data_IF_580584674844
#
_entry.id   IF_580584674844
#
_cell.length_a   1.000
_cell.length_b   1.000
_cell.length_c   1.000
_cell.angle_alpha   90.00
_cell.angle_beta   90.00
_cell.angle_gamma   90.00
#
_symmetry.space_group_name_H-M   'P 1'
#
loop_
_entity.id
_entity.type
_entity.pdbx_description
1 polymer ?
#
# COMPACT_ATOMS: atom_id res chain seq x y z
N UNK A 1 -28.05 17.42 7.59
CA UNK A 1 -28.13 17.27 5.99
C UNK A 1 -27.15 17.06 5.32
N UNK A 2 -26.64 16.39 4.19
CA UNK A 2 -25.49 16.09 3.17
C UNK A 2 -26.14 15.63 2.00
N UNK A 3 -25.02 15.35 1.32
CA UNK A 3 -25.48 14.76 -0.03
C UNK A 3 -25.01 13.04 -0.03
N UNK A 4 -26.09 12.28 -0.47
CA UNK A 4 -25.80 10.95 -0.32
C UNK A 4 -24.58 10.42 -0.83
N UNK A 5 -24.30 10.94 -2.04
CA UNK A 5 -22.34 10.74 -2.43
C UNK A 5 -21.48 10.99 -1.63
N UNK A 6 -21.26 11.95 -0.65
CA UNK A 6 -20.36 12.34 -0.01
C UNK A 6 -21.07 11.77 1.08
N UNK A 7 -22.01 11.26 1.90
CA UNK A 7 -21.99 10.00 2.86
C UNK A 7 -21.39 9.02 2.85
N UNK A 8 -22.10 8.37 1.82
CA UNK A 8 -21.52 6.98 1.41
C UNK A 8 -20.08 7.17 0.93
N UNK A 9 -19.00 8.47 0.42
CA UNK A 9 -18.09 7.93 -0.25
C UNK A 9 -17.36 7.56 1.57
N UNK A 10 -17.62 8.90 2.64
CA UNK A 10 -16.94 9.04 3.55
C UNK A 10 -17.01 7.49 4.59
N UNK A 11 -18.52 7.41 4.82
CA UNK A 11 -18.60 5.89 5.18
C UNK A 11 -17.96 4.59 4.82
N UNK A 12 -17.44 4.16 3.63
CA UNK A 12 -16.74 3.67 2.47
C UNK A 12 -15.39 3.83 2.81
N UNK A 13 -14.56 4.74 3.10
CA UNK A 13 -13.69 5.10 4.23
C UNK A 13 -13.55 4.86 5.57
N UNK A 14 -14.24 4.95 6.13
CA UNK A 14 -14.33 5.00 8.12
C UNK A 14 -14.58 3.46 8.18
N UNK A 15 -15.81 2.99 7.31
CA UNK A 15 -15.99 1.09 7.56
C UNK A 15 -14.73 0.86 7.06
N UNK A 16 -13.43 0.52 7.06
CA UNK A 16 -12.91 -0.08 6.66
C UNK A 16 -11.51 -0.42 7.69
N UNK A 17 -11.91 0.93 8.65
CA UNK A 17 -11.42 0.76 10.35
C UNK A 17 -12.05 0.16 11.54
N UNK A 18 -13.15 -0.34 10.96
CA UNK A 18 -14.08 -0.63 11.80
C UNK A 18 -13.84 -1.95 12.21
N UNK A 19 -13.70 -2.75 13.80
CA UNK A 19 -13.56 -4.07 14.18
C UNK A 19 -14.40 -5.40 13.66
N UNK A 20 -13.82 -6.47 13.08
CA UNK A 20 -14.55 -6.95 12.56
C UNK A 20 -14.93 -8.28 13.15
N UNK A 21 -14.26 -8.32 14.39
CA UNK A 21 -14.85 -9.61 15.22
C UNK A 21 -14.01 -8.81 16.87
N UNK A 22 -14.23 -8.23 17.31
CA UNK A 22 -13.87 -6.93 18.32
C UNK A 22 -15.07 -7.66 19.71
N UNK A 23 -14.13 -8.07 21.22
CA UNK A 23 -14.48 -8.11 22.16
C UNK A 23 -15.13 -7.29 22.80
N UNK A 24 -15.09 -5.72 22.14
CA UNK A 24 -16.04 -4.84 22.29
C UNK A 24 -16.64 -4.05 21.20
N UNK A 25 -18.10 -4.81 21.52
CA UNK A 25 -18.90 -4.47 20.36
C UNK A 25 -19.04 -3.04 19.75
N UNK A 26 -18.72 -1.84 20.58
CA UNK A 26 -18.80 -0.83 19.62
C UNK A 26 -17.61 -0.43 18.82
N UNK A 27 -16.56 -1.17 18.71
CA UNK A 27 -15.48 -1.14 17.67
C UNK A 27 -16.15 -1.59 16.28
N UNK A 28 -17.25 -2.48 16.12
CA UNK A 28 -18.12 -2.59 14.89
C UNK A 28 -18.89 -1.09 14.35
N UNK A 29 -19.16 -0.41 15.20
CA UNK A 29 -19.79 0.97 15.29
C UNK A 29 -19.28 2.24 14.28
N UNK A 30 -19.63 3.54 13.94
CA UNK A 30 -18.80 4.43 13.13
C UNK A 30 -19.67 5.12 14.33
N UNK A 31 -18.61 6.16 15.08
CA UNK A 31 -19.23 7.42 15.43
C UNK A 31 -19.45 8.68 14.36
N UNK A 32 -20.51 9.11 14.60
CA UNK A 32 -21.18 10.15 13.94
C UNK A 32 -21.23 11.33 14.96
N UNK A 33 -20.27 12.49 14.48
CA UNK A 33 -20.36 13.71 15.20
C UNK A 33 -20.70 14.84 14.59
N UNK A 34 -21.30 15.92 15.00
CA UNK A 34 -21.17 17.49 14.37
C UNK A 34 -20.23 18.06 14.65
N UNK A 35 -19.00 18.82 14.06
CA UNK A 35 -18.42 19.46 14.22
C UNK A 35 -17.81 20.49 13.88
N UNK A 36 -17.71 21.64 14.03
CA UNK A 36 -17.33 23.04 13.38
C UNK A 36 -18.76 23.19 11.93
N UNK A 37 -19.62 22.97 11.91
CA UNK A 37 -20.40 22.47 10.40
C UNK A 37 -20.27 21.47 9.76
N UNK A 38 -19.50 20.63 10.20
CA UNK A 38 -19.24 19.21 9.40
C UNK A 38 -19.94 17.66 10.08
N UNK A 39 -20.10 17.15 9.27
CA UNK A 39 -20.25 15.70 9.69
C UNK A 39 -19.28 15.16 9.97
N UNK A 40 -18.49 14.51 10.83
CA UNK A 40 -17.82 13.80 11.60
C UNK A 40 -17.75 12.46 11.73
N UNK A 41 -17.49 11.62 11.02
CA UNK A 41 -17.30 10.19 10.68
C UNK A 41 -16.06 9.23 11.57
N UNK A 42 -16.22 8.72 12.47
CA UNK A 42 -14.47 7.82 13.34
C UNK A 42 -15.01 6.67 13.30
N UNK A 43 -14.10 5.91 13.17
CA UNK A 43 -14.02 4.41 13.47
C UNK A 43 -12.75 3.85 13.90
N UNK A 44 -12.47 2.84 13.95
CA UNK A 44 -11.22 2.36 14.54
C UNK A 44 -11.27 0.84 15.13
N UNK A 45 -9.98 0.00 15.20
CA UNK A 45 -10.00 -0.87 15.84
C UNK A 45 -8.91 -1.13 16.97
N UNK A 46 -8.82 0.31 17.29
CA UNK A 46 -7.42 0.36 18.46
C UNK A 46 -6.11 0.09 18.03
N UNK A 47 -5.41 0.22 16.65
CA UNK A 47 -4.57 0.19 15.34
C UNK A 47 -4.32 1.30 14.65
N UNK A 48 -5.36 1.07 13.96
CA UNK A 48 -6.04 1.73 13.09
C UNK A 48 -6.81 3.06 13.44
N UNK A 49 -7.12 4.11 13.38
CA UNK A 49 -7.93 5.05 13.27
C UNK A 49 -8.90 5.74 11.79
N UNK A 50 -9.62 5.55 11.09
CA UNK A 50 -9.96 6.62 10.30
C UNK A 50 -10.95 7.72 10.94
N UNK A 51 -10.80 8.98 10.61
CA UNK A 51 -11.89 9.96 10.61
C UNK A 51 -11.88 10.74 9.40
N UNK A 52 -12.96 10.72 8.71
CA UNK A 52 -14.14 11.30 7.51
C UNK A 52 -14.70 12.66 7.71
N UNK A 53 -14.20 13.72 7.13
CA UNK A 53 -15.40 15.04 7.54
C UNK A 53 -16.08 15.66 6.33
N UNK A 54 -17.16 15.79 6.27
CA UNK A 54 -17.99 15.44 4.98
C UNK A 54 -19.33 16.92 5.57
N UNK A 55 -18.95 18.02 3.76
CA UNK A 55 -19.71 19.10 4.24
C UNK A 55 -20.88 18.54 4.68
N UNK A 56 -21.66 19.71 5.26
CA UNK A 56 -23.31 19.04 5.76
C UNK A 56 -23.75 20.80 6.65
N UNK A 57 -25.27 20.65 6.07
CA UNK A 57 -25.80 21.50 6.99
C UNK A 57 -26.23 20.90 8.37
N UNK A 58 -25.34 21.53 9.66
CA UNK A 58 -26.19 21.14 11.14
C UNK A 58 -27.14 22.21 11.48
N UNK A 59 -28.24 21.55 11.61
CA UNK A 59 -29.26 22.17 12.31
C UNK A 59 -29.43 22.26 13.91
N UNK A 60 -28.78 20.92 14.73
CA UNK A 60 -28.61 20.85 15.79
C UNK A 60 -27.06 19.74 16.07
N UNK A 61 -26.40 20.12 16.82
CA UNK A 61 -25.07 19.29 17.09
C UNK A 61 -25.90 18.18 17.95
N UNK A 62 -25.14 16.95 18.15
CA UNK A 62 -25.40 15.51 18.34
C UNK A 62 -23.97 14.61 18.20
N UNK A 63 -24.20 13.46 18.83
CA UNK A 63 -22.75 12.69 18.37
C UNK A 63 -23.68 10.93 18.68
N UNK A 64 -23.58 10.23 18.26
CA UNK A 64 -24.14 8.89 18.37
C UNK A 64 -22.89 7.74 17.78
N UNK A 65 -23.12 6.27 18.33
CA UNK A 65 -22.71 5.71 17.43
C UNK A 65 -23.34 5.00 16.83
N UNK A 66 -23.37 4.19 15.08
CA UNK A 66 -24.12 2.83 15.00
C UNK A 66 -23.21 2.62 14.41
N UNK A 67 -23.76 0.85 13.94
CA UNK A 67 -23.09 -0.39 13.55
C UNK A 67 -23.00 0.20 12.05
N UNK A 68 -21.64 0.12 11.75
CA UNK A 68 -21.22 0.71 10.02
C UNK A 68 -21.63 -0.11 9.26
N UNK A 69 -21.65 -1.33 9.29
CA UNK A 69 -22.07 -2.31 7.87
C UNK A 69 -23.34 -1.57 7.66
N UNK A 70 -24.34 -1.77 8.74
CA UNK A 70 -25.72 -1.49 8.64
C UNK A 70 -26.31 -0.24 7.95
N UNK A 71 -25.52 0.75 8.24
CA UNK A 71 -25.75 2.19 7.65
C UNK A 71 -24.93 2.20 6.44
N UNK A 72 -23.66 1.33 6.09
CA UNK A 72 -22.92 1.69 5.13
C UNK A 72 -23.69 0.81 3.54
N UNK A 73 -24.44 -0.33 3.54
CA UNK A 73 -25.29 -1.01 3.06
C UNK A 73 -26.37 -0.23 2.61
N UNK A 74 -27.20 0.49 3.75
CA UNK A 74 -28.37 1.68 3.24
C UNK A 74 -27.93 2.44 2.55
N UNK A 75 -26.88 3.20 3.17
CA UNK A 75 -26.39 4.30 2.41
C UNK A 75 -26.42 4.05 0.71
N UNK A 76 -25.30 2.45 1.06
CA UNK A 76 -25.30 2.12 -0.78
C UNK A 76 -25.84 2.52 -1.33
N UNK A 77 -27.38 2.05 -0.72
CA UNK A 77 -28.58 1.38 -1.87
C UNK A 77 -29.55 3.16 -1.65
N UNK A 78 -29.03 4.03 -1.74
CA UNK A 78 -29.78 4.91 -2.17
C UNK A 78 -29.37 5.97 -3.14
N UNK A 79 -30.89 6.09 -3.88
CA UNK A 79 -30.65 7.23 -5.00
C UNK A 79 -28.90 8.54 -4.62
N UNK A 80 -28.25 8.48 -5.55
CA UNK A 80 -27.08 9.32 -5.75
C UNK A 80 -27.44 10.32 -5.35
N UNK A 81 -28.40 10.73 -6.23
CA UNK A 81 -28.63 12.54 -6.48
C UNK A 81 -29.23 13.17 -5.32
N UNK A 82 -29.64 12.58 -4.07
CA UNK A 82 -30.62 12.94 -3.42
C UNK A 82 -29.73 13.49 -2.11
N UNK A 83 -30.69 14.17 -1.02
CA UNK A 83 -30.03 14.57 0.02
C UNK A 83 -30.45 13.83 1.33
N UNK A 84 -29.22 13.57 1.88
CA UNK A 84 -29.58 12.59 3.07
C UNK A 84 -29.98 13.41 4.40
N UNK A 85 -30.96 13.36 4.93
CA UNK A 85 -31.24 13.71 6.62
C UNK A 85 -31.14 12.87 7.68
N UNK A 86 -29.71 13.21 8.47
CA UNK A 86 -29.82 12.53 9.87
C UNK A 86 -30.24 13.01 10.79
N UNK A 87 -30.91 12.45 11.48
CA UNK A 87 -31.52 12.80 12.86
C UNK A 87 -31.07 11.34 14.56
N UNK A 88 -30.48 11.89 15.34
CA UNK A 88 -30.29 11.36 16.56
C UNK A 88 -32.04 11.26 17.27
N UNK A 89 -32.54 10.06 17.41
CA UNK A 89 -33.87 10.34 18.04
C UNK A 89 -33.73 8.69 19.05
N UNK A 90 -33.70 8.93 20.31
CA UNK A 90 -34.07 7.77 21.49
C UNK A 90 -32.86 6.89 21.51
N UNK A 91 -31.36 7.72 21.11
CA UNK A 91 -30.39 6.62 20.98
C UNK A 91 -30.42 5.46 19.74
N UNK A 92 -31.37 6.24 18.47
CA UNK A 92 -31.30 5.53 17.35
C UNK A 92 -30.76 6.61 16.32
N UNK A 93 -30.20 6.27 15.24
CA UNK A 93 -29.86 7.34 14.35
C UNK A 93 -31.58 7.08 13.28
N UNK A 94 -32.17 7.94 12.66
CA UNK A 94 -32.95 7.98 11.86
C UNK A 94 -32.21 8.38 10.76
N UNK A 95 -32.37 7.64 9.58
CA UNK A 95 -31.88 8.41 7.98
C UNK A 95 -32.68 8.32 6.92
N UNK A 96 -33.22 9.41 6.55
CA UNK A 96 -34.46 9.98 5.56
C UNK A 96 -33.39 10.30 4.31
N UNK A 97 -34.04 9.68 2.88
CA UNK A 97 -32.93 10.16 1.68
C UNK A 97 -34.72 9.83 0.75
N UNK A 98 -35.26 10.83 0.04
CA UNK A 98 -36.01 10.64 -0.94
C UNK A 98 -37.03 10.17 -0.18
N UNK A 99 -37.91 8.79 -0.77
CA UNK A 99 -38.86 8.08 -0.25
C UNK A 99 -38.45 6.88 0.61
N UNK A 100 -37.20 6.90 1.26
CA UNK A 100 -36.78 5.90 1.94
C UNK A 100 -36.69 6.52 3.12
N UNK A 101 -36.70 5.67 3.94
CA UNK A 101 -36.47 5.59 5.70
C UNK A 101 -36.44 4.58 6.68
N UNK A 102 -35.20 4.56 7.62
CA UNK A 102 -34.24 4.02 8.32
C UNK A 102 -34.30 4.45 9.72
N UNK A 103 -34.42 3.80 10.64
CA UNK A 103 -33.92 4.03 11.66
C UNK A 103 -33.03 2.51 12.27
N UNK A 104 -31.96 3.25 12.48
CA UNK A 104 -30.73 1.99 13.23
C UNK A 104 -30.56 2.50 14.51
N UNK A 105 -30.45 1.50 15.66
CA UNK A 105 -30.07 1.55 16.98
C UNK A 105 -28.94 2.01 17.23
N UNK A 106 -27.98 2.81 17.56
CA UNK A 106 -26.95 2.83 18.28
C UNK A 106 -26.70 2.57 19.39
N UNK A 107 -25.32 3.12 19.81
CA UNK A 107 -24.97 3.30 21.32
C UNK A 107 -24.10 4.65 21.71
N UNK A 108 -24.12 5.23 23.54
CA UNK A 108 -23.84 6.43 23.20
C UNK A 108 -22.03 6.92 22.80
N UNK A 109 -22.43 7.79 22.26
CA UNK A 109 -20.88 8.54 21.34
C UNK A 109 -19.72 8.00 23.17
N UNK A 110 -20.01 8.34 24.22
CA UNK A 110 -19.06 8.40 25.22
C UNK A 110 -18.38 6.61 25.29
N UNK A 111 -19.52 5.68 24.51
CA UNK A 111 -18.88 4.55 24.40
C UNK A 111 -17.57 4.28 23.90
N UNK A 112 -17.52 5.08 22.69
CA UNK A 112 -16.34 4.86 21.55
C UNK A 112 -15.13 5.20 22.17
N UNK A 113 -14.28 4.12 22.13
CA UNK A 113 -12.51 4.77 21.98
C UNK A 113 -12.25 6.14 21.61
N UNK A 114 -11.40 6.56 22.14
CA UNK A 114 -11.02 7.67 21.67
C UNK A 114 -9.86 8.06 21.10
N UNK A 115 -10.05 8.43 19.67
CA UNK A 115 -9.06 8.68 18.70
C UNK A 115 -7.93 9.89 18.95
N UNK A 116 -6.78 9.38 19.37
CA UNK A 116 -5.76 10.65 19.67
C UNK A 116 -6.00 11.60 18.23
N UNK A 117 -6.02 12.48 18.76
CA UNK A 117 -5.69 14.00 18.37
C UNK A 117 -4.09 13.89 18.17
N UNK A 118 -3.43 14.61 17.26
CA UNK A 118 -2.34 15.41 16.85
C UNK A 118 -2.06 16.43 17.76
N UNK A 119 -0.28 15.93 18.49
CA UNK A 119 -0.15 16.95 19.18
C UNK A 119 1.30 17.62 18.41
N UNK A 120 1.82 16.73 17.70
CA UNK A 120 3.32 17.82 16.90
C UNK A 120 2.31 18.37 16.04
N UNK A 121 2.86 19.78 15.76
CA UNK A 121 2.28 20.49 14.04
C UNK A 121 3.27 20.08 13.06
N UNK A 122 4.51 19.74 13.20
CA UNK A 122 5.93 19.56 11.95
C UNK A 122 5.15 18.15 11.62
N UNK A 123 4.67 18.54 9.95
CA UNK A 123 3.87 17.49 9.10
C UNK A 123 5.13 17.37 7.90
N UNK A 124 5.20 16.37 7.48
CA UNK A 124 6.21 16.06 6.12
C UNK A 124 4.96 16.21 4.52
N UNK A 125 5.11 16.88 3.21
CA UNK A 125 4.17 16.71 2.56
C UNK A 125 4.89 15.47 1.79
N UNK A 126 3.95 14.98 0.84
CA UNK A 126 4.23 13.61 0.43
C UNK A 126 3.71 14.12 -0.77
N UNK A 127 4.65 13.81 -2.23
CA UNK A 127 3.57 13.44 -3.27
C UNK A 127 2.55 12.97 -3.49
N UNK A 128 1.20 12.94 -3.59
CA UNK A 128 0.02 11.83 -2.96
C UNK A 128 0.34 10.73 -3.81
N UNK A 129 0.16 10.97 -5.72
CA UNK A 129 0.19 10.02 -6.43
C UNK A 129 1.68 9.12 -6.66
N UNK A 130 2.70 9.98 -6.39
CA UNK A 130 4.13 8.90 -6.41
C UNK A 130 4.13 8.32 -5.20
N UNK A 131 3.80 8.50 -3.97
CA UNK A 131 3.69 7.55 -2.55
C UNK A 131 2.65 6.75 -2.98
N UNK A 132 1.30 6.81 -3.41
CA UNK A 132 0.58 6.07 -4.13
C UNK A 132 1.37 4.45 -4.61
N UNK A 133 2.03 5.04 -5.56
CA UNK A 133 2.62 4.43 -7.00
C UNK A 133 3.63 3.46 -5.69
N UNK A 134 4.38 3.87 -5.33
CA UNK A 134 5.35 3.25 -4.15
C UNK A 134 4.36 2.65 -3.37
N UNK A 135 3.68 2.85 -3.19
CA UNK A 135 2.51 2.09 -1.50
C UNK A 135 2.21 0.70 -2.97
N UNK A 136 1.70 0.75 -4.04
CA UNK A 136 1.18 -0.29 -4.87
C UNK A 136 2.45 -1.39 -5.53
N UNK A 137 3.67 -0.68 -5.61
CA UNK A 137 5.09 -1.74 -5.64
C UNK A 137 5.15 -2.64 -4.09
N UNK A 138 5.24 -1.85 -2.84
CA UNK A 138 6.05 -2.39 -1.72
C UNK A 138 5.22 -3.35 -1.26
N UNK A 139 3.33 -2.95 -0.91
CA UNK A 139 2.82 -3.75 -0.26
C UNK A 139 2.41 -5.02 -0.65
N UNK A 140 2.64 -5.69 -1.89
CA UNK A 140 2.97 -7.17 -2.22
C UNK A 140 4.22 -7.59 -1.62
N UNK A 141 5.07 -6.86 -1.42
CA UNK A 141 6.17 -7.56 -0.89
C UNK A 141 6.38 -7.79 0.58
N UNK A 142 5.37 -7.15 1.58
CA UNK A 142 5.33 -7.59 2.99
C UNK A 142 4.96 -8.72 2.98
N UNK A 143 5.40 -9.43 4.14
CA UNK A 143 4.96 -11.00 5.22
C UNK A 143 4.13 -10.68 5.66
N UNK A 144 3.01 -11.74 5.14
CA UNK A 144 1.71 -12.19 5.77
C UNK A 144 1.89 -12.84 7.35
N UNK A 145 2.90 -13.04 7.57
CA UNK A 145 2.69 -14.31 8.63
C UNK A 145 3.67 -13.08 9.66
N UNK A 146 2.89 -13.48 10.96
CA UNK A 146 2.91 -12.20 12.41
C UNK A 146 3.90 -12.58 13.16
N UNK A 147 4.83 -13.60 12.35
CA UNK A 147 5.75 -14.32 13.46
C UNK A 147 6.78 -13.38 13.48
N UNK A 148 7.65 -12.62 12.40
CA UNK A 148 7.85 -11.43 12.54
C UNK A 148 7.43 -9.68 12.07
N UNK A 149 6.72 -9.26 12.83
CA UNK A 149 5.95 -8.39 13.04
C UNK A 149 6.58 -7.21 12.41
N UNK A 150 7.59 -6.80 12.67
CA UNK A 150 8.45 -5.99 11.83
C UNK A 150 8.78 -5.84 10.02
N UNK A 151 8.16 -7.47 9.32
CA UNK A 151 7.92 -7.27 8.20
C UNK A 151 6.67 -7.64 7.46
N UNK A 152 5.50 -7.23 8.50
CA UNK A 152 4.30 -7.17 8.24
C UNK A 152 3.67 -5.34 7.33
N UNK A 153 5.14 -4.39 7.86
CA UNK A 153 5.03 -3.56 7.63
C UNK A 153 6.28 -2.98 6.29
N UNK A 154 5.92 -1.81 6.03
CA UNK A 154 6.69 -1.06 5.53
C UNK A 154 8.05 -0.29 5.98
N UNK A 155 9.43 -0.57 5.77
CA UNK A 155 9.92 0.61 6.69
C UNK A 155 10.53 1.46 5.68
N UNK A 156 10.81 2.96 6.72
CA UNK A 156 10.85 4.10 6.33
C UNK A 156 12.22 4.35 7.05
N UNK A 157 12.97 4.92 6.28
CA UNK A 157 14.33 5.08 6.21
C UNK A 157 14.42 6.57 5.77
N UNK A 158 14.15 7.63 6.48
CA UNK A 158 14.80 9.31 6.58
C UNK A 158 16.06 9.56 6.36
N UNK A 159 16.48 10.12 5.37
CA UNK A 159 18.23 10.56 5.86
C UNK A 159 17.74 12.36 5.18
N UNK A 160 18.80 13.48 5.02
CA UNK A 160 18.50 14.49 4.71
C UNK A 160 18.12 14.74 2.81
N UNK A 161 18.63 13.61 2.01
CA UNK A 161 18.37 13.87 1.26
C UNK A 161 17.50 12.67 0.12
N UNK A 162 16.84 11.59 1.10
CA UNK A 162 15.81 11.10 0.28
C UNK A 162 15.04 10.48 1.32
N UNK A 163 13.99 10.02 1.05
CA UNK A 163 13.22 8.75 1.96
C UNK A 163 12.93 7.50 1.05
N UNK A 164 14.22 6.47 1.66
CA UNK A 164 13.90 5.09 1.43
C UNK A 164 12.63 4.36 1.58
N UNK A 165 11.88 3.87 1.25
CA UNK A 165 10.75 2.90 1.35
C UNK A 165 11.26 1.85 1.00
N UNK A 166 11.46 0.66 2.04
CA UNK A 166 11.48 -1.03 1.95
C UNK A 166 10.22 -1.69 2.38
N UNK A 167 10.01 -2.91 1.77
CA UNK A 167 9.11 -4.14 2.17
C UNK A 167 9.63 -5.30 1.88
N UNK A 168 9.93 -6.75 2.40
CA UNK A 168 10.70 -7.78 2.28
C UNK A 168 9.31 -8.92 3.17
N UNK A 169 9.35 -9.88 2.47
CA UNK A 169 8.81 -11.49 3.13
C UNK A 169 9.64 -12.19 3.17
N UNK A 170 11.01 -11.93 3.14
CA UNK A 170 12.37 -12.48 3.47
C UNK A 170 12.73 -13.20 2.43
N UNK A 171 11.56 -13.71 1.14
CA UNK A 171 12.19 -14.24 -0.35
C UNK A 171 12.43 -13.47 -1.25
N UNK A 172 11.52 -12.01 -1.29
CA UNK A 172 11.75 -10.96 -1.82
C UNK A 172 11.84 -9.92 -1.31
N UNK A 173 12.14 -8.60 -1.90
CA UNK A 173 12.44 -7.52 -1.40
C UNK A 173 12.11 -6.27 -2.35
N UNK A 174 11.28 -5.48 -1.98
CA UNK A 174 11.42 -3.96 -2.88
C UNK A 174 11.63 -2.88 -2.23
N UNK A 175 12.23 -1.86 -2.92
CA UNK A 175 13.09 -0.82 -2.01
C UNK A 175 12.64 0.57 -3.18
N UNK A 176 11.93 1.76 -2.86
CA UNK A 176 12.05 2.65 -3.73
C UNK A 176 11.91 3.74 -3.04
N UNK A 177 13.28 4.37 -3.72
CA UNK A 177 13.93 5.48 -3.41
C UNK A 177 13.48 6.99 -3.66
N UNK A 178 12.55 7.97 -2.66
CA UNK A 178 11.61 9.04 -3.04
C UNK A 178 13.14 10.43 -2.84
N UNK A 179 13.31 10.96 -3.60
CA UNK A 179 14.24 12.39 -3.39
C UNK A 179 13.60 13.41 -2.65
N UNK A 180 13.94 13.84 -1.10
CA UNK A 180 13.16 14.54 -0.48
C UNK A 180 13.29 16.34 -1.18
N UNK A 181 14.60 16.39 -1.72
CA UNK A 181 14.52 17.83 -2.81
C UNK A 181 13.64 18.38 -3.52
N UNK A 182 12.68 17.23 -4.11
CA UNK A 182 11.28 17.45 -4.61
C UNK A 182 10.23 17.40 -4.05
N UNK A 183 10.61 17.70 -2.34
CA UNK A 183 9.28 17.67 -1.41
C UNK A 183 9.38 18.90 -0.55
N UNK A 184 10.54 19.38 -0.11
CA UNK A 184 10.50 20.00 1.14
C UNK A 184 11.45 21.55 1.05
N UNK A 185 11.20 22.63 1.79
CA UNK A 185 11.88 23.38 2.02
C UNK A 185 13.35 23.08 2.50
N UNK A 186 14.22 23.62 2.72
CA UNK A 186 15.63 23.44 2.98
C UNK A 186 15.68 22.94 4.72
N UNK A 187 14.89 24.01 5.02
CA UNK A 187 14.84 24.25 6.51
C UNK A 187 14.05 22.76 7.11
N UNK A 188 13.17 22.44 6.72
CA UNK A 188 12.38 21.37 6.82
C UNK A 188 13.80 19.82 6.54
N UNK A 189 14.56 19.66 6.21
CA UNK A 189 15.05 18.25 5.47
C UNK A 189 16.06 18.24 6.84
N UNK A 190 16.43 18.62 7.88
CA UNK A 190 16.94 18.60 9.03
C UNK A 190 16.57 18.17 9.89
N UNK A 191 15.18 18.50 10.28
CA UNK A 191 14.38 17.91 11.32
C UNK A 191 13.65 16.36 10.44
N UNK A 192 14.02 15.82 9.78
CA UNK A 192 13.16 14.68 8.75
C UNK A 192 14.39 14.00 9.16
N UNK A 193 15.41 14.16 8.61
CA UNK A 193 16.61 13.37 8.78
C UNK A 193 16.87 13.16 10.44
N UNK A 194 16.60 13.84 11.62
CA UNK A 194 16.46 13.25 12.84
C UNK A 194 15.51 11.91 12.78
N UNK A 195 14.62 12.06 12.26
CA UNK A 195 13.74 11.03 12.59
C UNK A 195 14.06 9.41 12.39
N UNK A 196 14.91 9.92 11.95
CA UNK A 196 15.79 8.18 11.71
C UNK A 196 14.87 7.24 10.53
N UNK A 197 14.79 5.88 11.40
CA UNK A 197 13.68 5.14 10.69
C UNK A 197 12.56 4.34 11.70
N UNK A 198 11.27 4.53 10.46
CA UNK A 198 10.31 4.01 11.40
C UNK A 198 9.53 2.54 10.85
N UNK A 199 8.64 2.02 11.18
CA UNK A 199 7.83 0.77 10.32
C UNK A 199 6.40 1.08 10.74
N UNK A 200 5.59 1.21 9.72
CA UNK A 200 4.11 1.23 9.18
C UNK A 200 3.36 0.09 9.08
N UNK A 201 2.51 0.04 9.75
CA UNK A 201 1.53 -1.13 9.35
C UNK A 201 0.97 -1.31 7.24
N UNK A 202 1.49 -2.54 6.80
CA UNK A 202 1.07 -2.77 5.63
C UNK A 202 -0.98 -2.13 5.42
N UNK A 203 -1.28 -2.80 6.39
CA UNK A 203 -3.15 -2.38 6.54
C UNK A 203 -3.08 -1.24 6.79
N UNK A 204 -2.67 -0.39 7.79
CA UNK A 204 -2.69 1.54 7.37
C UNK A 204 -1.83 2.02 6.22
N UNK A 205 -1.31 1.29 5.30
CA UNK A 205 -0.56 1.89 4.08
C UNK A 205 -1.62 1.67 3.32
N UNK A 206 -2.10 0.58 3.01
CA UNK A 206 -3.28 0.00 2.29
C UNK A 206 -4.20 1.22 2.48
N UNK A 207 -5.06 1.54 3.55
CA UNK A 207 -6.16 2.40 3.66
C UNK A 207 -5.51 3.90 3.49
N UNK A 208 -4.39 4.40 3.40
CA UNK A 208 -3.70 5.75 2.87
C UNK A 208 -3.93 5.26 1.28
N UNK A 209 -3.23 4.51 0.63
CA UNK A 209 -3.48 4.37 -0.62
C UNK A 209 -4.07 4.49 -1.43
N UNK A 210 -5.72 3.90 -0.36
CA UNK A 210 -6.92 3.76 -1.13
C UNK A 210 -7.81 4.91 -1.14
N UNK A 211 -7.21 6.09 0.10
CA UNK A 211 -7.91 7.23 0.14
C UNK A 211 -7.10 8.47 -0.49
N UNK A 212 -6.27 8.07 -1.14
CA UNK A 212 -5.66 9.02 -1.53
C UNK A 212 -6.49 9.29 -3.03
N UNK A 213 -7.39 10.48 -3.43
CA UNK A 213 -7.85 10.80 -4.91
C UNK A 213 -7.21 10.78 -5.76
N UNK A 214 -7.56 10.44 -7.26
CA UNK A 214 -6.85 10.75 -8.42
C UNK A 214 -6.64 12.57 -8.45
N UNK A 215 -6.98 12.89 -8.42
CA UNK A 215 -6.57 14.85 -8.25
C UNK A 215 -6.09 15.20 -7.06
N UNK A 216 -5.97 14.30 -5.77
CA UNK A 216 -4.91 14.86 -5.07
C UNK A 216 -3.49 15.02 -5.25
N UNK A 217 -2.92 16.11 -4.84
CA UNK A 217 -1.33 16.73 -5.01
C UNK A 217 -0.68 15.91 -4.57
N UNK A 218 -0.82 16.38 -2.61
CA UNK A 218 -0.23 16.15 -1.41
C UNK A 218 -0.76 15.90 -0.47
N UNK A 219 0.23 14.62 0.25
CA UNK A 219 -0.79 14.13 1.30
C UNK A 219 0.52 14.43 2.69
N UNK A 220 -0.38 14.90 3.65
CA UNK A 220 0.39 15.28 5.12
C UNK A 220 1.16 14.23 5.62
N UNK A 221 2.10 14.09 6.13
CA UNK A 221 2.34 13.22 7.25
C UNK A 221 2.63 13.62 8.76
N UNK A 222 2.30 13.26 9.86
CA UNK A 222 2.66 14.16 10.90
C UNK A 222 3.16 12.67 11.80
N UNK A 223 4.33 12.35 12.59
CA UNK A 223 4.44 11.95 13.41
C UNK A 223 4.60 12.64 14.55
N UNK A 224 4.33 11.54 15.56
CA UNK A 224 3.45 11.87 17.13
C UNK A 224 4.19 10.41 17.83
N UNK A 225 5.27 10.56 18.67
CA UNK A 225 5.79 9.39 19.36
C UNK A 225 5.44 8.02 18.88
N UNK A 226 4.66 7.41 19.04
CA UNK A 226 4.39 5.95 18.50
C UNK A 226 3.10 5.96 17.70
N UNK A 227 3.05 7.20 16.83
CA UNK A 227 1.81 7.41 16.05
C UNK A 227 1.90 7.91 14.78
N UNK A 228 1.50 7.85 13.70
CA UNK A 228 1.39 8.64 12.40
C UNK A 228 0.12 9.00 11.86
N UNK A 229 -0.35 10.42 11.67
CA UNK A 229 -1.55 10.82 11.12
C UNK A 229 -0.73 11.14 9.69
N UNK A 230 -1.77 10.75 8.74
CA UNK A 230 -2.10 10.74 7.38
C UNK A 230 -3.36 11.75 7.22
N UNK A 231 -2.65 13.24 6.56
CA UNK A 231 -3.91 13.80 6.49
C UNK A 231 -3.79 13.80 4.53
N UNK A 232 -5.41 13.94 4.36
CA UNK A 232 -6.14 13.74 3.34
C UNK A 232 -6.66 15.19 2.78
N UNK A 233 -7.43 15.32 1.74
CA UNK A 233 -8.61 15.74 1.37
C UNK A 233 -10.07 15.11 1.98
N UNK A 234 -10.20 15.97 3.39
CA UNK A 234 -11.13 15.31 4.19
C UNK A 234 -10.93 14.05 5.00
N UNK A 235 -10.41 13.76 4.71
CA UNK A 235 -10.08 12.10 5.74
C UNK A 235 -8.55 12.57 6.32
N UNK A 236 -8.43 11.59 7.46
CA UNK A 236 -7.20 11.68 8.40
C UNK A 236 -7.16 10.21 8.96
N UNK A 237 -5.90 9.81 8.53
CA UNK A 237 -5.54 7.93 8.70
C UNK A 237 -4.25 7.72 10.19
N UNK A 238 -4.75 7.51 11.16
CA UNK A 238 -4.39 7.10 12.54
C UNK A 238 -3.53 5.98 12.64
N UNK A 239 -2.12 5.74 12.69
CA UNK A 239 -1.87 4.48 12.98
C UNK A 239 -1.05 4.37 14.43
N UNK A 240 -0.85 2.91 14.69
CA UNK A 240 0.32 2.73 15.39
C UNK A 240 1.44 2.51 14.60
N UNK A 241 2.83 2.71 15.13
CA UNK A 241 3.78 2.11 14.55
C UNK A 241 3.69 1.02 14.77
N UNK A 242 4.65 0.07 14.33
CA UNK A 242 5.34 -1.28 14.53
C UNK A 242 6.69 -1.29 15.39
N UNK A 243 6.66 -1.73 16.48
CA UNK A 243 7.86 -1.80 17.04
C UNK A 243 9.03 -2.54 16.97
N UNK A 244 9.99 -2.46 16.72
CA UNK A 244 10.77 -3.06 15.92
C UNK A 244 12.51 -2.64 15.34
N UNK A 245 12.93 -3.45 15.09
CA UNK A 245 14.17 -3.09 14.26
C UNK A 245 14.23 -4.12 12.98
N UNK A 246 13.60 -2.99 11.47
CA UNK A 246 13.89 -3.66 10.34
C UNK A 246 15.44 -4.07 10.31
N UNK A 247 15.38 -5.33 9.65
CA UNK A 247 16.87 -6.65 9.28
C UNK A 247 17.32 -4.80 8.08
N UNK A 248 18.85 -5.27 8.61
CA UNK A 248 19.76 -4.36 7.26
C UNK A 248 19.42 -5.26 5.90
N UNK A 249 18.44 -5.06 4.96
CA UNK A 249 18.36 -5.51 4.18
C UNK A 249 19.70 -4.64 2.62
N UNK A 250 20.01 -3.96 3.04
CA UNK A 250 20.96 -3.34 2.33
C UNK A 250 22.02 -3.81 2.32
N UNK A 251 22.51 -4.90 3.34
CA UNK A 251 24.14 -6.08 3.43
C UNK A 251 23.56 -6.94 2.10
N UNK A 252 21.93 -7.50 1.97
CA UNK A 252 21.84 -8.40 1.04
C UNK A 252 21.60 -7.98 -0.51
N UNK A 253 22.00 -7.11 -0.62
CA UNK A 253 21.84 -5.98 -2.20
C UNK A 253 22.74 -6.27 -2.76
N UNK A 254 22.58 -7.31 -3.90
CA UNK A 254 23.74 -7.07 -4.45
C UNK A 254 24.34 -5.81 -5.23
N UNK A 255 25.73 -5.48 -5.14
CA UNK A 255 26.11 -3.94 -5.32
C UNK A 255 26.98 -4.21 -6.64
N UNK A 256 26.74 -5.47 -6.80
CA UNK A 256 28.03 -5.78 -8.60
C UNK A 256 26.98 -7.01 -9.07
N UNK A 257 26.73 -6.81 -10.66
CA UNK A 257 26.22 -8.27 -11.09
C UNK A 257 26.79 -8.48 -12.55
N UNK A 258 27.54 -10.03 -11.79
CA UNK A 258 28.41 -10.65 -13.48
C UNK A 258 27.17 -10.69 -14.50
N UNK A 259 26.45 -10.70 -14.34
CA UNK A 259 24.98 -10.86 -15.28
C UNK A 259 23.88 -9.63 -15.70
N UNK A 260 23.94 -9.06 -16.32
CA UNK A 260 22.71 -8.28 -16.91
C UNK A 260 22.55 -8.14 -18.26
N UNK A 261 20.97 -8.57 -17.97
CA UNK A 261 20.08 -8.39 -19.36
C UNK A 261 18.87 -7.34 -19.66
N UNK A 262 18.60 -7.03 -20.70
CA UNK A 262 17.98 -5.89 -21.08
C UNK A 262 16.64 -6.46 -21.73
N UNK A 263 15.62 -6.16 -21.10
CA UNK A 263 14.49 -7.03 -21.91
C UNK A 263 13.32 -6.37 -21.87
N UNK A 264 12.46 -6.43 -23.42
CA UNK A 264 11.42 -5.66 -23.46
C UNK A 264 10.08 -6.25 -22.32
N UNK A 265 9.64 -5.14 -21.57
CA UNK A 265 8.56 -5.87 -20.44
C UNK A 265 7.62 -6.71 -20.98
N UNK A 266 7.20 -6.22 -21.34
CA UNK A 266 5.37 -6.85 -22.23
C UNK A 266 5.93 -8.60 -22.77
N UNK A 267 6.70 -8.22 -23.60
CA UNK A 267 6.91 -10.00 -23.82
C UNK A 267 7.36 -10.69 -22.99
N UNK A 268 8.29 -10.29 -22.02
CA UNK A 268 8.81 -10.72 -20.98
C UNK A 268 8.06 -11.52 -19.85
N UNK A 269 6.91 -10.28 -19.84
CA UNK A 269 5.61 -10.76 -18.92
C UNK A 269 4.64 -11.43 -19.02
N UNK A 270 4.44 -11.71 -20.33
CA UNK A 270 3.79 -12.65 -21.38
C UNK A 270 4.24 -14.17 -21.00
N UNK A 271 5.90 -14.29 -21.37
CA UNK A 271 5.96 -15.28 -21.46
C UNK A 271 6.14 -15.97 -19.90
N UNK A 272 6.10 -15.19 -18.76
CA UNK A 272 5.53 -15.48 -17.42
C UNK A 272 4.19 -15.80 -17.40
N UNK A 273 3.28 -15.15 -17.96
CA UNK A 273 1.74 -15.53 -17.64
C UNK A 273 1.87 -16.82 -18.29
N UNK A 274 2.16 -16.96 -19.59
CA UNK A 274 2.11 -18.21 -20.27
C UNK A 274 2.35 -19.36 -19.14
N UNK A 275 4.06 -19.39 -19.20
CA UNK A 275 4.71 -20.23 -18.03
C UNK A 275 4.10 -20.72 -16.78
N UNK A 276 3.26 -19.79 -16.12
CA UNK A 276 2.33 -19.70 -14.93
C UNK A 276 1.43 -21.00 -14.87
N UNK A 277 0.63 -21.42 -16.55
CA UNK A 277 -0.46 -21.99 -16.64
C UNK A 277 0.38 -23.48 -16.56
N UNK A 278 1.19 -23.91 -16.70
CA UNK A 278 2.14 -24.79 -16.50
C UNK A 278 3.09 -25.31 -15.51
N UNK A 279 2.91 -23.91 -14.61
CA UNK A 279 4.00 -24.57 -13.76
C UNK A 279 3.48 -25.26 -12.24
N UNK A 280 4.05 -26.12 -11.78
CA UNK A 280 3.91 -26.49 -10.47
C UNK A 280 4.61 -26.25 -9.14
N UNK A 281 4.22 -24.47 -9.45
CA UNK A 281 4.83 -23.47 -8.65
C UNK A 281 5.95 -22.89 -8.72
N UNK A 282 7.06 -23.40 -9.85
CA UNK A 282 8.14 -23.05 -9.83
C UNK A 282 8.20 -22.21 -12.04
N UNK A 283 9.12 -21.48 -11.82
CA UNK A 283 9.51 -21.14 -13.87
C UNK A 283 10.47 -20.82 -13.44
N UNK A 284 11.54 -22.29 -14.61
CA UNK A 284 13.17 -21.47 -14.86
C UNK A 284 12.80 -19.90 -15.91
N UNK A 285 14.23 -19.63 -15.31
CA UNK A 285 14.94 -18.22 -16.47
C UNK A 285 15.96 -18.87 -16.43
N UNK A 286 16.34 -18.55 -17.87
CA UNK A 286 17.69 -19.20 -18.16
C UNK A 286 18.66 -17.80 -18.85
N UNK A 287 19.61 -17.08 -18.93
CA UNK A 287 20.00 -16.21 -19.63
C UNK A 287 20.88 -16.93 -20.77
N UNK A 288 21.01 -16.65 -21.88
CA UNK A 288 22.02 -17.29 -22.96
C UNK A 288 22.56 -16.08 -23.68
N UNK A 289 23.66 -15.65 -23.49
CA UNK A 289 24.21 -14.42 -23.63
C UNK A 289 24.09 -14.78 -25.56
N UNK A 290 25.30 -15.92 -25.45
CA UNK A 290 25.46 -16.44 -27.02
C UNK A 290 24.49 -17.07 -27.96
N UNK A 291 23.21 -16.91 -27.69
CA UNK A 291 21.72 -16.52 -28.55
C UNK A 291 20.94 -16.06 -28.21
N UNK A 292 21.04 -14.11 -27.74
CA UNK A 292 20.97 -13.24 -27.49
C UNK A 292 19.09 -13.29 -26.98
N UNK A 293 19.48 -14.14 -25.93
CA UNK A 293 17.67 -14.83 -25.64
C UNK A 293 17.83 -14.61 -24.05
N UNK A 294 16.49 -14.50 -23.54
CA UNK A 294 16.12 -15.30 -22.30
C UNK A 294 15.07 -16.73 -22.40
N UNK A 295 15.20 -17.86 -22.04
CA UNK A 295 14.07 -18.73 -22.15
C UNK A 295 13.77 -18.36 -20.60
N UNK A 296 12.23 -18.53 -20.74
CA UNK A 296 11.50 -18.83 -19.33
C UNK A 296 10.52 -20.22 -19.71
N UNK A 297 10.92 -21.02 -18.79
CA UNK A 297 10.32 -22.62 -18.55
C UNK A 297 9.80 -23.08 -17.51
N UNK A 298 8.59 -24.10 -17.68
CA UNK A 298 7.96 -24.44 -16.85
C UNK A 298 7.56 -25.97 -16.96
N UNK A 299 7.48 -26.82 -16.46
CA UNK A 299 7.57 -28.37 -16.60
C UNK A 299 6.23 -29.00 -15.52
N UNK A 300 4.92 -29.63 -15.85
CA UNK A 300 4.75 -29.85 -14.81
C UNK A 300 3.89 -31.87 -15.50
N UNK A 301 4.42 -32.56 -14.70
CA UNK A 301 4.33 -33.55 -14.97
C UNK A 301 2.98 -34.21 -15.25
N UNK A 302 2.15 -33.73 -14.66
CA UNK A 302 0.22 -33.65 -15.36
C UNK A 302 -0.24 -32.53 -16.22
N UNK A 303 0.75 -31.51 -16.04
CA UNK A 303 -0.24 -30.66 -17.37
C UNK A 303 0.57 -30.66 -18.67
N UNK A 304 2.42 -30.74 -18.67
CA UNK A 304 2.88 -30.14 -19.82
C UNK A 304 3.86 -29.72 -19.40
N UNK A 305 4.37 -28.77 -20.50
CA UNK A 305 5.66 -28.22 -20.77
C UNK A 305 5.45 -27.26 -21.23
N UNK A 306 6.30 -25.95 -21.32
CA UNK A 306 6.08 -25.03 -21.81
C UNK A 306 7.33 -23.69 -21.79
N UNK A 307 8.27 -23.96 -22.71
CA UNK A 307 8.94 -22.98 -22.84
C UNK A 307 9.19 -21.67 -24.14
N UNK A 308 9.47 -20.27 -23.66
CA UNK A 308 9.82 -19.41 -24.47
C UNK A 308 10.34 -18.74 -24.10
N UNK A 309 10.88 -18.03 -25.84
CA UNK A 309 12.31 -17.40 -25.99
C UNK A 309 11.84 -15.66 -26.28
N UNK A 310 12.58 -15.06 -25.70
CA UNK A 310 12.67 -13.74 -25.31
C UNK A 310 13.97 -13.09 -25.79
N UNK A 311 13.79 -11.94 -26.54
CA UNK A 311 15.11 -11.35 -27.08
C UNK A 311 15.59 -10.52 -25.83
N UNK A 312 16.77 -10.90 -25.97
CA UNK A 312 17.13 -10.21 -25.03
C UNK A 312 18.45 -9.36 -25.38
N UNK A 313 19.00 -8.01 -25.24
CA UNK A 313 20.63 -7.49 -24.84
C UNK A 313 21.40 -7.43 -23.65
N UNK A 314 22.12 -8.36 -23.82
CA UNK A 314 23.16 -8.51 -22.86
C UNK A 314 24.21 -7.25 -22.60
N UNK A 315 23.87 -6.75 -21.39
CA UNK A 315 25.17 -5.54 -20.84
C UNK A 315 26.65 -6.47 -20.52
N UNK A 316 26.42 -7.28 -19.57
CA UNK A 316 27.06 -8.40 -19.02
C UNK A 316 27.03 -9.60 -18.63
N UNK A 317 27.90 -10.42 -18.81
CA UNK A 317 28.30 -11.49 -18.32
C UNK A 317 28.30 -12.38 -20.16
N UNK A 318 28.97 -13.77 -19.44
CA UNK A 318 29.39 -15.02 -20.47
C UNK A 318 29.26 -16.38 -19.70
N UNK A 319 28.71 -16.79 -20.82
CA UNK A 319 27.64 -18.11 -20.36
C UNK A 319 26.92 -18.13 -19.70
N UNK A 320 25.89 -19.47 -19.66
CA UNK A 320 24.21 -19.51 -18.93
C UNK A 320 24.11 -19.29 -17.70
N UNK A 321 23.42 -18.64 -17.42
CA UNK A 321 22.89 -18.20 -16.63
C UNK A 321 21.42 -18.96 -16.19
N UNK A 322 20.89 -20.10 -15.20
CA UNK A 322 19.75 -20.20 -14.69
C UNK A 322 19.42 -20.54 -13.55
N UNK A 323 18.40 -20.06 -13.03
CA UNK A 323 17.76 -19.59 -12.02
C UNK A 323 16.34 -20.00 -11.98
N UNK A 324 15.51 -20.62 -10.61
CA UNK A 324 14.11 -21.15 -10.61
C UNK A 324 13.54 -19.89 -9.81
N UNK A 325 12.51 -19.40 -10.23
CA UNK A 325 11.71 -18.66 -8.92
C UNK A 325 9.86 -19.11 -8.68
N UNK A 326 9.50 -18.83 -7.66
CA UNK A 326 8.21 -18.40 -7.97
C UNK A 326 7.13 -17.82 -8.79
N UNK A 327 6.38 -18.38 -9.45
CA UNK A 327 5.48 -17.45 -10.96
C UNK A 327 5.03 -16.21 -9.66
N UNK A 328 4.49 -15.96 -8.88
CA UNK A 328 4.19 -15.18 -7.91
C UNK A 328 5.09 -14.04 -8.59
N UNK A 329 6.39 -14.38 -7.44
CA UNK A 329 7.80 -13.17 -7.51
C UNK A 329 7.79 -12.84 -8.72
N UNK A 330 7.74 -13.52 -10.21
CA UNK A 330 8.21 -12.97 -10.72
C UNK A 330 6.81 -12.13 -11.65
N UNK A 331 5.73 -12.47 -11.61
CA UNK A 331 5.02 -11.69 -12.08
C UNK A 331 4.96 -10.40 -10.79
N UNK A 332 4.84 -10.53 -10.11
CA UNK A 332 4.80 -9.46 -8.88
C UNK A 332 5.84 -8.02 -9.74
N UNK A 333 6.63 -8.54 -9.60
CA UNK A 333 8.36 -7.95 -9.98
C UNK A 333 8.29 -6.96 -11.25
N UNK A 334 8.09 -8.14 -12.32
CA UNK A 334 7.61 -7.20 -13.62
C UNK A 334 6.58 -6.42 -13.56
N UNK A 335 5.75 -6.98 -12.95
CA UNK A 335 4.31 -6.11 -13.11
C UNK A 335 4.50 -4.73 -12.74
N UNK A 336 5.46 -4.31 -11.47
CA UNK A 336 5.61 -3.26 -10.69
C UNK A 336 6.32 -2.13 -11.80
N UNK A 337 7.22 -2.19 -12.77
CA UNK A 337 8.19 -1.99 -13.81
C UNK A 337 7.21 -1.42 -14.81
N UNK A 338 7.27 0.40 -14.81
CA UNK A 338 6.57 0.85 -15.51
C UNK A 338 7.40 1.70 -16.92
N UNK A 339 8.84 1.19 -17.29
CA UNK A 339 9.39 1.80 -18.28
C UNK A 339 9.31 0.12 -19.24
N UNK A 340 9.38 0.65 -21.03
CA UNK A 340 9.20 -0.42 -21.77
C UNK A 340 10.04 -1.87 -21.87
N UNK A 341 11.55 -0.92 -21.15
CA UNK A 341 11.77 -1.83 -21.37
C UNK A 341 12.43 -2.41 -19.70
N UNK A 342 12.89 -3.71 -19.06
CA UNK A 342 13.59 -3.63 -17.44
C UNK A 342 14.76 -4.94 -17.82
N UNK A 343 15.65 -4.04 -16.79
CA UNK A 343 17.25 -4.70 -16.62
C UNK A 343 16.43 -6.27 -15.59
N UNK A 344 17.31 -7.24 -16.00
CA UNK A 344 17.31 -8.27 -15.05
C UNK A 344 18.90 -8.78 -14.97
N UNK A 345 19.04 -8.50 -13.68
CA UNK A 345 20.76 -8.88 -12.98
C UNK A 345 20.94 -9.85 -12.22
N UNK A 346 21.66 -10.43 -12.34
CA UNK A 346 22.31 -11.80 -11.42
C UNK A 346 23.86 -11.94 -11.30
N UNK A 347 24.24 -13.22 -10.64
CA UNK A 347 25.56 -13.37 -10.35
C UNK A 347 25.35 -14.87 -10.52
N UNK A 348 24.71 -15.49 -9.58
CA UNK A 348 24.85 -16.87 -9.79
C UNK A 348 23.22 -17.54 -9.14
N UNK A 349 23.04 -19.02 -9.85
CA UNK A 349 21.74 -19.68 -9.91
C UNK A 349 21.11 -19.36 -8.19
N UNK A 350 22.13 -19.54 -7.10
CA UNK A 350 21.75 -19.52 -5.95
C UNK A 350 21.53 -17.95 -5.34
N UNK A 351 22.18 -17.19 -6.16
CA UNK A 351 22.27 -15.44 -5.35
C UNK A 351 20.92 -14.79 -6.21
N UNK A 352 20.56 -13.64 -5.11
CA UNK A 352 19.37 -12.50 -5.72
C UNK A 352 19.89 -12.34 -6.54
N UNK A 353 18.37 -11.82 -7.34
CA UNK A 353 18.30 -11.66 -8.86
C UNK A 353 17.58 -10.29 -8.39
N UNK A 354 17.80 -9.24 -9.02
CA UNK A 354 17.56 -8.00 -9.38
C UNK A 354 16.26 -7.81 -10.46
N UNK A 355 15.78 -6.58 -10.44
CA UNK A 355 14.86 -6.34 -11.49
C UNK A 355 14.75 -4.80 -11.24
N UNK A 356 15.33 -4.18 -12.66
CA UNK A 356 15.21 -2.70 -12.46
C UNK A 356 14.39 -2.43 -13.79
N UNK A 357 13.75 -1.23 -13.38
CA UNK A 357 13.28 -0.03 -15.10
C UNK A 357 14.41 0.70 -15.22
N UNK A 358 14.69 0.96 -16.69
CA UNK A 358 15.71 0.95 -17.72
C UNK A 358 15.13 2.75 -18.56
N UNK A 359 16.51 3.08 -18.20
CA UNK A 359 16.40 4.78 -19.12
C UNK A 359 17.59 4.01 -20.48
N UNK A 360 17.00 3.71 -21.53
CA UNK A 360 17.65 3.10 -22.45
C UNK A 360 18.31 1.51 -22.05
N UNK A 361 19.51 1.72 -21.62
CA UNK A 361 20.40 0.57 -21.41
C UNK A 361 20.92 0.89 -19.59
N UNK A 362 20.21 2.16 -18.84
CA UNK A 362 20.86 2.16 -17.76
C UNK A 362 20.08 1.82 -16.99
N UNK A 363 20.20 1.01 -15.94
CA UNK A 363 19.39 0.21 -14.89
C UNK A 363 19.11 1.95 -14.17
N UNK A 364 17.52 2.39 -13.95
CA UNK A 364 17.34 3.00 -12.85
C UNK A 364 17.53 2.63 -11.56
N UNK A 365 17.65 3.74 -10.15
CA UNK A 365 17.96 2.99 -8.84
C UNK A 365 17.11 3.66 -7.78
N UNK A 366 16.18 4.16 -8.67
CA UNK A 366 14.73 4.68 -7.96
C UNK A 366 14.06 3.39 -7.01
N UNK A 367 14.00 2.73 -8.17
CA UNK A 367 13.42 1.26 -7.41
C UNK A 367 13.79 0.14 -8.18
N UNK A 368 14.19 -0.47 -6.99
CA UNK A 368 14.77 -1.87 -7.10
C UNK A 368 14.08 -3.17 -6.69
N UNK A 369 13.77 -4.05 -7.39
CA UNK A 369 12.72 -5.53 -6.76
C UNK A 369 14.14 -6.39 -6.89
N UNK A 370 13.53 -7.27 -5.60
CA UNK A 370 15.08 -8.44 -5.63
C UNK A 370 13.88 -9.55 -5.30
N UNK A 371 14.58 -10.74 -5.61
CA UNK A 371 13.68 -12.36 -5.49
C UNK A 371 15.06 -13.16 -5.12
N UNK A 372 14.80 -13.76 -4.59
CA UNK A 372 15.46 -14.96 -4.05
C UNK A 372 15.21 -16.19 -5.28
N UNK A 373 15.89 -16.84 -5.84
CA UNK A 373 16.00 -18.28 -6.39
C UNK A 373 15.36 -19.24 -5.52
N UNK A 374 14.79 -20.36 -6.07
CA UNK A 374 14.31 -21.15 -5.15
C UNK A 374 15.56 -22.50 -5.12
N UNK A 375 16.24 -22.28 -4.30
CA UNK A 375 17.17 -23.64 -3.81
C UNK A 375 17.00 -25.41 -3.92
N UNK A 376 17.69 -25.87 -4.45
CA UNK A 376 17.46 -27.30 -4.62
C UNK A 376 18.36 -28.16 -4.24
#
# INVERSE_FOLDING_TARGET
MCTQENLKRAIGMVERAAGRQSALPVLANVLLETEAGRLKLSATNLEIGIVARVGAKVEEEGSLTVPVKVLSQFVGNLPGTEVATLEEVAQSLSVSCGGYRVKIKGLPATDFPIIPAKKNTNSIELPAQAFRTALSRLLPCVAIQETRLELTGIHFLFSEKELALAATDSFRLAEEIVPLEKLLDSDKVSEIGAIGSLILPSATLMEVSRAISPTQKTLSMTLDENQVFFDMEGVEVISRLILGKFPDYRQIMPQEFSFSAILEKETFFRSIKIASVFAAGEIAVELAPDEERVFVEAVSSGVGEQRAEVPAKFLSGSGRFRAVFPPKSLLDGVGFMETESIAFRGNTSGTPVALAMTDGDTPRTSFTYIMMPIQR
#
